data_IF_410979355053
#
_entry.id   IF_410979355053
#
_cell.length_a   1.000
_cell.length_b   1.000
_cell.length_c   1.000
_cell.angle_alpha   90.00
_cell.angle_beta   90.00
_cell.angle_gamma   90.00
#
_symmetry.space_group_name_H-M   'P 1'
#
loop_
_entity.id
_entity.type
_entity.pdbx_description
1 polymer ?
#
# COMPACT_ATOMS: atom_id res chain seq x y z
N UNK A 1 -16.15 -45.54 4.64
CA UNK A 1 -17.08 -44.50 4.78
C UNK A 1 -16.16 -43.57 5.70
N UNK A 2 -15.27 -43.47 6.68
CA UNK A 2 -14.80 -42.25 7.61
C UNK A 2 -13.76 -41.28 6.51
N UNK A 3 -13.49 -41.16 5.21
CA UNK A 3 -12.86 -40.58 4.33
C UNK A 3 -13.87 -39.92 3.70
N UNK A 4 -14.95 -40.46 3.53
CA UNK A 4 -16.03 -39.70 2.60
C UNK A 4 -16.84 -38.35 3.92
N UNK A 5 -17.03 -38.86 5.26
CA UNK A 5 -17.30 -37.85 6.34
C UNK A 5 -16.47 -37.10 6.11
N UNK A 6 -14.55 -36.79 6.02
CA UNK A 6 -13.80 -35.84 5.88
C UNK A 6 -13.77 -34.84 5.01
N UNK A 7 -14.06 -35.67 3.93
CA UNK A 7 -14.22 -34.79 2.65
C UNK A 7 -15.24 -33.81 2.42
N UNK A 8 -16.26 -34.08 3.10
CA UNK A 8 -17.74 -33.07 3.22
C UNK A 8 -17.44 -32.47 4.36
N UNK A 9 -16.50 -32.40 5.42
CA UNK A 9 -16.25 -31.70 6.19
C UNK A 9 -15.26 -30.49 5.75
N UNK A 10 -14.18 -30.74 4.84
CA UNK A 10 -13.34 -30.00 4.52
C UNK A 10 -14.30 -29.58 3.22
N UNK A 11 -14.90 -29.85 2.60
CA UNK A 11 -15.75 -29.08 1.46
C UNK A 11 -16.96 -28.23 2.39
N UNK A 12 -17.30 -28.15 3.19
CA UNK A 12 -18.33 -27.50 3.93
C UNK A 12 -17.52 -26.03 4.21
N UNK A 13 -16.47 -26.72 5.29
CA UNK A 13 -15.81 -25.23 5.58
C UNK A 13 -15.31 -24.13 4.84
N UNK A 14 -14.44 -24.83 3.48
CA UNK A 14 -14.26 -23.88 1.89
C UNK A 14 -15.59 -23.40 1.36
N UNK A 15 -16.40 -23.84 1.47
CA UNK A 15 -17.67 -23.16 1.18
C UNK A 15 -18.35 -22.06 1.60
N UNK A 16 -18.20 -22.04 3.06
CA UNK A 16 -18.32 -20.84 3.77
C UNK A 16 -17.20 -20.69 4.26
N UNK A 17 -15.86 -20.50 4.31
CA UNK A 17 -14.91 -19.40 4.28
C UNK A 17 -14.79 -18.54 2.95
N UNK A 18 -15.55 -19.61 1.74
CA UNK A 18 -15.41 -18.45 0.70
C UNK A 18 -16.97 -17.48 0.02
N UNK A 19 -17.89 -18.35 0.79
CA UNK A 19 -19.17 -17.63 1.14
C UNK A 19 -19.06 -16.17 1.83
N UNK A 20 -18.27 -16.13 3.14
CA UNK A 20 -17.86 -15.07 3.73
C UNK A 20 -16.76 -14.74 3.19
N UNK A 21 -15.61 -14.87 2.35
CA UNK A 21 -15.01 -13.71 1.68
C UNK A 21 -15.68 -13.22 0.23
N UNK A 22 -16.41 -13.66 -0.07
CA UNK A 22 -17.52 -13.37 -1.10
C UNK A 22 -18.54 -11.71 -0.52
N UNK A 23 -19.01 -12.33 1.00
CA UNK A 23 -19.71 -11.03 1.25
C UNK A 23 -19.31 -9.90 1.81
N UNK A 24 -17.71 -10.56 2.32
CA UNK A 24 -16.68 -9.29 2.59
C UNK A 24 -16.65 -8.49 1.41
N UNK A 25 -16.24 -9.11 0.53
CA UNK A 25 -15.31 -7.92 -1.12
C UNK A 25 -16.59 -7.34 -1.26
N UNK A 26 -18.39 -7.76 -0.94
CA UNK A 26 -19.30 -7.08 -1.83
C UNK A 26 -19.49 -5.94 -0.85
N UNK A 27 -19.75 -6.25 0.73
CA UNK A 27 -19.79 -5.39 1.73
C UNK A 27 -18.44 -4.23 1.50
N UNK A 28 -17.26 -4.54 1.39
CA UNK A 28 -16.39 -3.75 1.21
C UNK A 28 -16.62 -2.82 -0.30
N UNK A 29 -16.89 -3.03 -1.03
CA UNK A 29 -16.85 -2.88 -2.25
C UNK A 29 -18.87 -2.11 -2.62
N UNK A 30 -19.60 -1.94 -1.90
CA UNK A 30 -21.06 -1.56 -1.18
C UNK A 30 -20.69 -0.27 -0.94
N UNK A 31 -19.83 -0.51 0.17
CA UNK A 31 -19.43 0.75 1.05
C UNK A 31 -18.63 1.50 0.29
N UNK A 32 -17.47 1.47 -0.26
CA UNK A 32 -16.72 2.18 -1.61
C UNK A 32 -18.02 3.45 -2.48
N UNK A 33 -18.32 2.35 -2.83
CA UNK A 33 -19.37 3.12 -3.76
C UNK A 33 -20.82 4.08 -3.15
N UNK A 34 -21.21 3.55 -2.08
CA UNK A 34 -21.67 4.16 -1.29
C UNK A 34 -21.38 5.93 -0.49
N UNK A 35 -19.84 6.06 -0.55
CA UNK A 35 -19.04 7.03 -0.16
C UNK A 35 -18.50 7.74 -1.36
N UNK A 36 -18.21 6.96 -2.35
CA UNK A 36 -18.32 7.88 -3.42
C UNK A 36 -19.07 8.49 -4.41
N UNK A 37 -20.89 8.03 -4.23
CA UNK A 37 -22.05 8.76 -4.59
C UNK A 37 -21.81 10.29 -5.12
N UNK A 38 -21.23 10.89 -3.66
CA UNK A 38 -21.30 12.80 -3.70
C UNK A 38 -20.45 13.30 -4.91
N UNK A 39 -19.53 12.61 -5.15
CA UNK A 39 -18.18 12.77 -6.25
C UNK A 39 -19.31 12.70 -7.77
N UNK A 40 -20.49 12.39 -7.95
CA UNK A 40 -20.73 11.89 -9.03
C UNK A 40 -21.99 13.36 -9.55
N UNK A 41 -22.06 14.21 -8.40
CA UNK A 41 -23.02 15.37 -9.28
C UNK A 41 -22.37 16.46 -9.85
N UNK A 42 -23.07 16.92 -11.00
CA UNK A 42 -22.68 17.23 -11.79
C UNK A 42 -21.60 18.51 -11.89
N UNK A 43 -21.90 18.85 -10.34
CA UNK A 43 -20.60 20.04 -10.48
C UNK A 43 -19.33 19.65 -9.93
N UNK A 44 -19.12 18.45 -9.70
CA UNK A 44 -17.87 17.91 -9.38
C UNK A 44 -17.09 16.61 -10.53
N UNK A 45 -17.45 15.97 -11.26
CA UNK A 45 -16.69 15.64 -12.02
C UNK A 45 -16.10 16.03 -13.02
N UNK A 46 -15.91 17.17 -13.23
CA UNK A 46 -15.00 18.08 -13.98
C UNK A 46 -13.38 18.03 -12.99
N UNK A 47 -13.80 17.92 -11.57
CA UNK A 47 -12.60 18.19 -10.63
C UNK A 47 -12.27 16.92 -10.11
N UNK A 48 -12.58 15.65 -10.39
CA UNK A 48 -12.14 14.40 -10.57
C UNK A 48 -11.01 14.13 -11.74
N UNK A 49 -11.25 14.67 -12.96
CA UNK A 49 -10.39 14.69 -13.83
C UNK A 49 -9.22 15.14 -14.19
N UNK A 50 -9.24 16.21 -12.44
CA UNK A 50 -7.64 17.07 -12.61
C UNK A 50 -6.49 16.21 -12.24
N UNK A 51 -5.16 16.82 -11.99
CA UNK A 51 -4.01 16.62 -11.67
C UNK A 51 -3.68 17.28 -10.29
N UNK A 52 -4.19 18.07 -9.98
CA UNK A 52 -4.67 18.60 -8.24
C UNK A 52 -4.91 17.37 -7.45
N UNK A 53 -4.07 17.18 -7.11
CA UNK A 53 -4.87 16.38 -5.15
C UNK A 53 -4.28 16.79 -3.85
N UNK A 54 -5.15 18.01 -3.69
CA UNK A 54 -5.03 18.75 -3.08
C UNK A 54 -6.87 18.00 -1.15
N UNK A 55 -6.50 17.32 -0.73
CA UNK A 55 -7.70 16.60 -0.06
C UNK A 55 -8.04 17.63 1.09
N UNK A 56 -6.94 18.61 1.71
CA UNK A 56 -7.50 19.76 2.53
C UNK A 56 -8.16 20.98 2.03
N UNK A 57 -7.91 20.88 1.01
CA UNK A 57 -8.97 22.32 -0.21
C UNK A 57 -10.32 20.92 -1.01
N UNK A 58 -10.82 19.91 -0.76
CA UNK A 58 -11.96 19.63 -1.19
C UNK A 58 -11.32 19.45 -2.55
N UNK A 59 -10.19 19.25 -3.01
CA UNK A 59 -9.70 19.04 -4.17
C UNK A 59 -9.63 17.61 -4.86
N UNK A 60 -10.25 16.57 -5.55
CA UNK A 60 -9.56 15.20 -5.86
C UNK A 60 -9.67 14.49 -7.04
N UNK A 61 -8.30 15.17 -7.28
CA UNK A 61 -7.95 14.32 -8.83
C UNK A 61 -7.67 13.07 -9.03
N UNK A 62 -8.32 12.20 -9.91
CA UNK A 62 -7.67 10.78 -10.13
C UNK A 62 -7.10 10.35 -10.75
N UNK A 63 -6.28 11.63 -11.93
CA UNK A 63 -5.20 11.66 -13.01
C UNK A 63 -3.41 11.15 -11.93
N UNK A 64 -3.43 11.74 -10.76
CA UNK A 64 -1.94 11.89 -10.58
C UNK A 64 -2.05 9.82 -9.94
N UNK A 65 -3.27 9.71 -9.56
CA UNK A 65 -3.11 8.03 -8.90
C UNK A 65 -3.07 7.19 -9.88
N UNK A 66 -3.51 7.21 -10.93
CA UNK A 66 -3.82 6.34 -11.86
C UNK A 66 -2.38 6.39 -12.49
N UNK A 67 -1.86 7.55 -12.86
CA UNK A 67 -0.47 7.89 -13.73
C UNK A 67 0.51 7.51 -12.86
N UNK A 68 0.45 7.53 -11.33
CA UNK A 68 1.02 7.23 -10.40
C UNK A 68 1.39 5.15 -10.47
N UNK A 69 0.02 4.83 -10.60
CA UNK A 69 -0.12 3.54 -10.11
C UNK A 69 0.40 2.89 -11.77
N UNK A 70 0.05 3.35 -13.02
CA UNK A 70 0.75 2.68 -13.98
C UNK A 70 2.02 2.80 -14.09
N UNK A 71 2.80 3.88 -13.98
CA UNK A 71 4.00 4.19 -14.10
C UNK A 71 4.85 3.17 -13.13
N UNK A 72 4.43 3.28 -11.71
CA UNK A 72 5.06 2.52 -11.12
C UNK A 72 5.13 0.72 -11.64
N UNK A 73 3.95 0.26 -12.02
CA UNK A 73 3.55 -0.72 -12.42
C UNK A 73 4.65 -1.02 -13.20
N UNK A 74 4.60 -0.32 -14.16
CA UNK A 74 5.56 -0.94 -15.72
C UNK A 74 6.88 -0.70 -15.15
N UNK A 75 7.40 0.43 -14.24
CA UNK A 75 9.05 0.60 -14.03
C UNK A 75 8.79 -0.77 -12.90
N UNK A 76 8.09 -1.05 -12.08
CA UNK A 76 8.37 -2.67 -11.63
C UNK A 76 8.85 -4.23 -12.11
N UNK A 77 7.59 -4.20 -13.22
CA UNK A 77 7.88 -5.03 -14.66
C UNK A 77 8.87 -4.98 -15.08
N UNK A 78 9.58 -3.66 -15.37
CA UNK A 78 10.27 -3.77 -16.67
C UNK A 78 12.21 -4.04 -15.74
N UNK A 79 11.69 -3.94 -14.21
CA UNK A 79 12.68 -4.07 -13.56
C UNK A 79 12.92 -5.75 -12.92
N UNK A 80 12.00 -5.67 -12.45
CA UNK A 80 11.66 -7.38 -12.10
C UNK A 80 11.60 -8.67 -12.70
N UNK A 81 10.91 -8.24 -13.67
CA UNK A 81 11.11 -9.37 -15.04
C UNK A 81 12.05 -10.03 -15.20
N UNK A 82 12.97 -9.18 -15.80
CA UNK A 82 14.16 -9.79 -16.51
C UNK A 82 15.09 -10.50 -15.34
N UNK A 83 14.94 -9.83 -13.97
CA UNK A 83 15.54 -10.18 -12.77
C UNK A 83 14.91 -12.01 -11.95
N UNK A 84 13.73 -11.73 -12.10
CA UNK A 84 12.57 -12.70 -11.72
C UNK A 84 13.05 -14.15 -12.78
N UNK A 85 13.40 -13.77 -14.07
CA UNK A 85 13.39 -15.17 -15.19
C UNK A 85 15.28 -15.57 -15.38
N UNK A 86 15.98 -14.44 -14.84
CA UNK A 86 17.26 -15.01 -14.33
C UNK A 86 17.81 -15.95 -13.50
N UNK A 87 16.95 -15.44 -12.21
CA UNK A 87 16.89 -16.08 -11.31
C UNK A 87 16.36 -17.66 -11.42
N UNK A 88 15.58 -18.01 -12.01
CA UNK A 88 14.32 -18.78 -12.21
C UNK A 88 14.98 -19.58 -13.45
N UNK A 89 16.01 -19.17 -14.04
CA UNK A 89 16.59 -19.90 -14.84
C UNK A 89 17.78 -20.80 -14.57
N UNK A 90 18.44 -19.65 -13.44
CA UNK A 90 19.54 -20.25 -12.47
C UNK A 90 19.49 -21.43 -11.66
N UNK A 91 18.17 -21.67 -10.88
CA UNK A 91 17.83 -22.31 -10.27
C UNK A 91 17.51 -24.04 -10.64
N UNK A 92 16.91 -23.53 -11.91
CA UNK A 92 16.43 -25.09 -12.70
C UNK A 92 17.68 -25.18 -13.71
N UNK A 93 18.72 -24.64 -13.81
CA UNK A 93 19.36 -25.21 -14.44
C UNK A 93 21.03 -25.74 -14.29
N UNK A 94 20.92 -25.28 -12.62
CA UNK A 94 21.75 -25.78 -12.19
C UNK A 94 21.80 -26.77 -10.98
N UNK A 95 22.19 -28.28 -11.12
CA UNK A 95 22.07 -28.95 -10.44
C UNK A 95 22.93 -28.98 -8.63
N UNK A 96 24.37 -28.53 -8.91
CA UNK A 96 24.71 -28.65 -7.30
C UNK A 96 25.34 -27.04 -7.38
N UNK A 97 24.92 -26.09 -7.50
CA UNK A 97 25.73 -24.92 -7.32
C UNK A 97 25.85 -24.32 -5.44
N UNK A 98 26.69 -24.16 -4.82
CA UNK A 98 26.20 -23.52 -3.95
C UNK A 98 25.14 -22.54 -3.71
N UNK A 99 25.95 -21.66 -4.72
CA UNK A 99 24.71 -20.65 -5.41
C UNK A 99 23.08 -20.70 -5.51
N UNK A 100 22.59 -21.70 -6.29
CA UNK A 100 21.88 -21.97 -5.96
C UNK A 100 21.37 -22.28 -4.66
N UNK A 101 21.81 -22.73 -3.94
CA UNK A 101 21.17 -23.20 -2.50
C UNK A 101 20.92 -21.71 -1.71
N UNK A 102 21.96 -20.86 -1.99
CA UNK A 102 21.99 -19.66 -0.85
C UNK A 102 20.73 -19.07 -1.84
N UNK A 103 20.23 -19.09 -3.55
CA UNK A 103 19.14 -18.31 -3.72
C UNK A 103 18.02 -19.00 -3.40
N UNK A 104 18.04 -20.02 -3.62
CA UNK A 104 17.00 -20.57 -3.00
C UNK A 104 16.18 -20.46 -1.53
N UNK A 105 17.12 -20.16 -0.61
CA UNK A 105 16.66 -20.00 1.08
C UNK A 105 16.55 -18.34 0.94
N UNK A 106 17.07 -17.53 0.11
CA UNK A 106 16.76 -16.18 0.12
C UNK A 106 15.24 -15.52 -0.66
N UNK A 107 15.19 -17.08 -1.85
CA UNK A 107 13.19 -16.61 -2.03
C UNK A 107 12.95 -17.19 -1.28
N UNK A 108 13.13 -18.31 -0.54
CA UNK A 108 11.79 -18.90 0.74
C UNK A 108 12.34 -17.67 1.97
N UNK A 109 13.33 -17.23 2.04
CA UNK A 109 13.33 -16.16 3.65
C UNK A 109 12.58 -14.76 2.91
N UNK A 110 12.42 -14.34 2.00
CA UNK A 110 11.52 -13.34 0.97
C UNK A 110 10.03 -13.55 1.45
N UNK A 111 9.72 -14.76 0.73
CA UNK A 111 8.39 -15.18 0.59
C UNK A 111 7.99 -15.42 2.20
N UNK A 112 8.74 -15.39 3.71
CA UNK A 112 8.32 -15.92 4.95
C UNK A 112 7.90 -14.50 5.35
N UNK A 113 8.46 -13.22 5.09
CA UNK A 113 8.28 -12.07 5.55
C UNK A 113 6.72 -11.61 4.63
N UNK A 114 6.24 -11.19 5.96
CA UNK A 114 4.88 -10.51 5.54
C UNK A 114 5.15 -9.01 4.82
N UNK A 115 4.12 -9.37 3.76
CA UNK A 115 4.21 -7.91 2.51
C UNK A 115 3.76 -6.83 3.39
N UNK A 116 3.54 -6.46 4.30
CA UNK A 116 3.00 -5.32 5.15
C UNK A 116 4.34 -4.77 5.99
N UNK A 117 4.96 -5.53 6.45
CA UNK A 117 6.94 -5.24 6.39
C UNK A 117 7.69 -4.35 5.94
N UNK A 118 7.77 -5.14 4.49
CA UNK A 118 8.01 -4.44 3.33
C UNK A 118 7.76 -2.88 2.89
N UNK A 119 6.39 -2.88 3.27
CA UNK A 119 5.42 -1.53 3.13
C UNK A 119 6.36 -0.67 4.11
N UNK A 120 6.04 -0.87 5.72
CA UNK A 120 6.59 0.05 6.89
C UNK A 120 8.14 0.31 6.33
N UNK A 121 8.74 -0.67 6.14
CA UNK A 121 10.42 -0.45 6.16
C UNK A 121 10.55 0.59 4.98
N UNK A 122 9.70 0.25 3.60
CA UNK A 122 9.70 1.29 2.69
C UNK A 122 9.62 3.27 3.02
N UNK A 123 8.60 3.16 3.69
CA UNK A 123 7.80 4.49 4.04
C UNK A 123 8.89 5.06 5.74
N UNK A 124 9.40 3.87 6.36
CA UNK A 124 10.49 4.87 7.26
C UNK A 124 12.12 4.92 6.96
N UNK A 125 12.51 3.81 5.69
CA UNK A 125 13.77 4.14 5.09
C UNK A 125 14.29 4.69 3.91
N UNK A 126 12.98 4.09 3.04
CA UNK A 126 13.56 4.38 1.77
C UNK A 126 12.89 6.28 1.63
N UNK A 127 11.96 6.52 2.26
CA UNK A 127 11.28 7.80 1.85
C UNK A 127 12.58 8.81 2.23
N UNK A 128 12.47 8.82 3.83
CA UNK A 128 13.74 9.79 4.36
C UNK A 128 15.17 9.57 2.98
N UNK A 129 15.43 8.56 2.92
CA UNK A 129 16.72 8.28 2.02
C UNK A 129 16.58 8.50 0.85
N UNK A 130 15.38 8.42 0.07
CA UNK A 130 15.06 9.49 -1.44
C UNK A 130 14.82 10.65 -1.10
N UNK A 131 14.61 11.37 0.00
CA UNK A 131 14.26 12.59 0.47
C UNK A 131 15.58 13.04 0.08
N UNK A 132 16.64 12.63 0.86
CA UNK A 132 18.17 12.87 0.98
C UNK A 132 18.67 12.61 -0.53
N UNK A 133 18.84 11.47 -0.92
CA UNK A 133 19.41 11.33 -2.28
C UNK A 133 19.64 12.07 -3.19
N UNK A 134 18.14 12.85 -3.64
CA UNK A 134 17.46 13.18 -4.78
C UNK A 134 17.56 15.37 -4.12
N UNK A 135 17.81 15.02 -3.18
CA UNK A 135 18.22 16.36 -2.53
C UNK A 135 16.69 17.24 -2.70
N UNK A 136 15.54 16.75 -2.39
CA UNK A 136 14.23 17.57 -3.11
C UNK A 136 13.96 18.19 -2.13
N UNK A 137 14.98 19.12 -2.75
CA UNK A 137 15.14 20.75 -2.19
C UNK A 137 13.75 21.86 -2.53
N UNK A 138 12.66 21.58 -1.81
CA UNK A 138 11.68 22.55 -1.52
C UNK A 138 11.12 23.76 -2.73
N UNK A 139 11.70 23.16 -3.89
CA UNK A 139 11.16 23.90 -5.61
C UNK A 139 9.29 22.86 -5.96
N UNK A 140 9.24 21.89 -5.46
CA UNK A 140 8.01 21.05 -5.66
C UNK A 140 6.69 21.05 -4.71
N UNK A 141 7.89 21.08 -3.18
CA UNK A 141 6.55 21.57 -2.13
C UNK A 141 6.60 23.09 -2.20
N UNK A 142 5.66 23.80 -1.82
CA UNK A 142 6.06 25.01 -1.44
C UNK A 142 5.89 25.49 -0.31
N UNK A 143 6.69 26.25 0.26
CA UNK A 143 6.55 26.05 1.54
C UNK A 143 5.58 26.47 2.82
N UNK A 144 4.36 26.06 2.64
CA UNK A 144 3.52 26.46 3.58
C UNK A 144 3.00 25.26 4.38
N UNK A 145 3.80 23.68 3.89
CA UNK A 145 3.00 22.28 4.85
C UNK A 145 4.02 22.42 5.96
N UNK A 146 5.30 23.16 5.69
CA UNK A 146 5.77 22.76 7.32
C UNK A 146 5.48 23.81 8.41
N UNK A 147 4.95 24.64 8.18
CA UNK A 147 4.67 25.44 8.90
C UNK A 147 3.31 24.38 9.86
N UNK A 148 2.55 24.23 9.10
CA UNK A 148 1.49 23.25 9.58
C UNK A 148 1.84 21.68 10.42
N UNK A 149 2.43 20.83 9.92
CA UNK A 149 3.18 20.29 10.48
C UNK A 149 3.45 20.69 11.80
N UNK A 150 4.39 21.28 11.71
CA UNK A 150 5.41 22.03 13.00
C UNK A 150 4.38 22.65 14.27
N UNK A 151 3.78 23.38 13.37
CA UNK A 151 3.11 24.45 14.41
C UNK A 151 1.58 23.17 15.32
N UNK A 152 1.31 22.17 14.57
CA UNK A 152 0.48 21.09 14.99
C UNK A 152 0.76 20.08 16.06
N UNK A 153 2.09 20.05 15.36
CA UNK A 153 2.70 19.21 16.49
C UNK A 153 3.11 20.06 17.82
N UNK A 154 3.49 20.76 17.76
CA UNK A 154 4.01 21.65 18.93
C UNK A 154 2.63 22.06 19.48
N UNK A 155 2.11 23.13 19.41
CA UNK A 155 0.53 23.25 19.92
C UNK A 155 0.08 21.89 20.44
N UNK A 156 0.07 20.90 19.22
CA UNK A 156 -0.94 19.62 20.09
C UNK A 156 0.06 19.06 21.24
N UNK A 157 1.39 18.98 21.43
CA UNK A 157 1.88 18.29 22.81
C UNK A 157 2.00 19.01 23.72
N UNK A 158 1.86 20.64 23.37
CA UNK A 158 1.64 21.90 24.61
C UNK A 158 0.38 21.73 24.75
N UNK A 159 -0.68 21.87 24.39
CA UNK A 159 -2.01 21.69 24.92
C UNK A 159 -2.55 20.33 25.67
N UNK A 160 -1.87 19.03 24.84
CA UNK A 160 -2.00 18.33 26.46
C UNK A 160 -0.92 17.76 27.35
N UNK A 161 -0.11 18.97 27.66
CA UNK A 161 0.94 18.79 28.26
C UNK A 161 0.57 19.61 29.57
N UNK A 162 0.07 20.82 29.22
CA UNK A 162 -0.66 22.27 29.97
C UNK A 162 -2.09 22.06 30.30
N UNK A 163 -2.60 20.94 30.50
CA UNK A 163 -4.38 20.92 31.41
C UNK A 163 -3.52 20.29 32.91
N UNK A 164 -3.56 21.22 33.49
CA UNK A 164 -3.71 20.90 34.72
C UNK A 164 -4.84 19.84 35.36
N UNK A 165 -4.58 18.96 35.66
CA UNK A 165 -5.50 18.15 36.48
C UNK A 165 -6.06 19.52 37.34
N UNK A 166 -7.45 19.65 37.63
CA UNK A 166 -8.13 20.60 38.58
C UNK A 166 -9.60 21.16 37.99
N UNK A 167 -10.62 20.97 38.48
CA UNK A 167 -12.17 21.35 38.30
C UNK A 167 -12.55 21.16 37.09
N UNK A 168 -13.89 20.59 36.89
CA UNK A 168 -14.77 19.39 38.20
C UNK A 168 -15.59 18.45 37.37
#
# INVERSE_FOLDING_TARGET
MHSVRISRFITSTLFVATTVSCIAVVAIFSFLLYFSLPLFSLTQLQHVFTWSWQPFEGNFGILPMIMGSVLLSVFSLVLSYPLSLGVCCYIHGSDKSFLRKGMLILVQFMTSIPTVIYGFVAVFLLVPFLRSFFQIRHRFFPPRSRTYFELTYSTYYCAYFTQPVLAD
#
